data_IF_642209704992
#
_entry.id   IF_642209704992
#
_cell.length_a   1.000
_cell.length_b   1.000
_cell.length_c   1.000
_cell.angle_alpha   90.00
_cell.angle_beta   90.00
_cell.angle_gamma   90.00
#
_symmetry.space_group_name_H-M   'P 1'
#
loop_
_entity.id
_entity.type
_entity.pdbx_description
1 polymer ?
#
# COMPACT_ATOMS: atom_id res chain seq x y z
N UNK A 1 -19.16 25.13 8.62
CA UNK A 1 -19.18 23.89 7.60
C UNK A 1 -18.27 23.80 6.31
N UNK A 2 -18.35 24.38 5.59
CA UNK A 2 -17.70 24.63 4.16
C UNK A 2 -16.28 24.02 4.24
N UNK A 3 -15.40 24.72 5.30
CA UNK A 3 -14.11 24.50 5.30
C UNK A 3 -14.01 22.88 5.87
N UNK A 4 -14.59 22.12 6.73
CA UNK A 4 -14.09 21.01 7.67
C UNK A 4 -14.87 20.31 6.24
N UNK A 5 -16.17 20.26 5.33
CA UNK A 5 -16.44 19.51 4.39
C UNK A 5 -15.09 19.87 3.15
N UNK A 6 -14.67 20.70 2.94
CA UNK A 6 -13.95 21.06 2.09
C UNK A 6 -12.05 19.88 2.38
N UNK A 7 -11.42 19.90 3.74
CA UNK A 7 -10.73 19.17 4.35
C UNK A 7 -11.22 17.79 4.11
N UNK A 8 -12.26 17.56 4.60
CA UNK A 8 -12.66 15.73 4.36
C UNK A 8 -12.53 15.76 3.00
N UNK A 9 -13.37 16.49 1.81
CA UNK A 9 -13.11 16.12 0.66
C UNK A 9 -11.81 15.99 -0.17
N UNK A 10 -10.74 16.50 0.51
CA UNK A 10 -9.54 16.48 0.05
C UNK A 10 -8.79 15.23 0.50
N UNK A 11 -9.13 14.91 2.05
CA UNK A 11 -8.58 13.12 2.16
C UNK A 11 -9.70 12.06 1.36
N UNK A 12 -10.41 12.86 0.82
CA UNK A 12 -11.29 11.27 -0.11
C UNK A 12 -11.00 11.38 -0.98
N UNK A 13 -10.62 12.55 -1.70
CA UNK A 13 -9.78 12.69 -3.10
C UNK A 13 -8.84 11.95 -3.53
N UNK A 14 -7.91 12.10 -1.98
CA UNK A 14 -6.53 11.73 -2.02
C UNK A 14 -6.63 10.07 -1.51
N UNK A 15 -7.73 9.49 -1.04
CA UNK A 15 -8.16 8.14 -0.60
C UNK A 15 -8.58 7.37 -2.08
N UNK A 16 -9.26 8.01 -3.26
CA UNK A 16 -9.39 7.30 -4.14
C UNK A 16 -8.08 7.29 -5.26
N UNK A 17 -7.25 8.11 -5.21
CA UNK A 17 -6.37 8.54 -5.36
C UNK A 17 -5.23 7.45 -5.30
N UNK A 18 -5.13 6.78 -3.97
CA UNK A 18 -4.17 5.90 -3.54
C UNK A 18 -5.15 3.85 -3.75
N UNK A 19 -6.16 4.78 -4.48
CA UNK A 19 -6.84 3.15 -4.61
C UNK A 19 -6.57 3.06 -5.63
N UNK A 20 -6.85 4.05 -6.70
CA UNK A 20 -6.12 4.15 -8.07
C UNK A 20 -4.80 3.62 -8.65
N UNK A 21 -3.87 3.91 -7.37
CA UNK A 21 -2.09 3.71 -7.69
C UNK A 21 -2.13 2.27 -7.09
N UNK A 22 -2.57 1.76 -6.53
CA UNK A 22 -2.73 0.49 -5.71
C UNK A 22 -3.15 -0.85 -6.38
N UNK A 23 -4.32 -0.63 -7.26
CA UNK A 23 -4.91 -1.52 -8.31
C UNK A 23 -4.04 -1.64 -9.29
N UNK A 24 -4.25 0.01 -10.04
CA UNK A 24 -2.65 0.21 -11.28
C UNK A 24 -1.25 -0.86 -10.95
N UNK A 25 -0.82 -0.49 -9.94
CA UNK A 25 0.26 -1.15 -9.39
C UNK A 25 0.53 -2.40 -9.42
N UNK A 26 -0.49 -2.95 -8.69
CA UNK A 26 -0.87 -4.62 -9.03
C UNK A 26 -1.36 -5.37 -10.05
N UNK A 27 -1.59 -4.26 -11.32
CA UNK A 27 -1.47 -5.06 -12.52
C UNK A 27 -0.39 -5.06 -13.24
N UNK A 28 -0.03 -3.37 -13.45
CA UNK A 28 1.46 -3.75 -14.01
C UNK A 28 2.52 -4.23 -13.85
N UNK A 29 2.45 -4.70 -12.27
CA UNK A 29 3.61 -5.68 -11.97
C UNK A 29 3.35 -7.15 -12.21
N UNK A 30 1.71 -7.38 -12.26
CA UNK A 30 1.46 -8.71 -13.26
C UNK A 30 1.71 -9.25 -14.40
N UNK A 31 1.83 -8.14 -15.06
CA UNK A 31 1.96 -7.93 -16.46
C UNK A 31 3.20 -8.00 -16.80
N UNK A 32 4.03 -7.16 -16.25
CA UNK A 32 5.60 -7.41 -16.62
C UNK A 32 6.24 -8.53 -15.86
N UNK A 33 6.35 -9.41 -16.81
CA UNK A 33 7.35 -10.67 -16.61
C UNK A 33 8.46 -10.74 -16.46
N UNK A 34 9.17 -9.72 -15.88
CA UNK A 34 10.50 -9.87 -15.37
C UNK A 34 11.10 -10.89 -14.27
N UNK A 35 12.04 -11.21 -14.70
CA UNK A 35 12.47 -12.45 -13.94
C UNK A 35 12.76 -11.82 -12.33
N UNK A 36 13.51 -10.51 -12.23
CA UNK A 36 13.30 -9.52 -11.46
C UNK A 36 12.26 -9.57 -10.02
N UNK A 37 11.06 -9.93 -10.41
CA UNK A 37 9.82 -9.58 -9.99
C UNK A 37 9.21 -10.44 -9.28
N UNK A 38 9.27 -11.80 -9.91
CA UNK A 38 9.36 -12.71 -8.70
C UNK A 38 10.30 -13.35 -7.35
N UNK A 39 11.35 -12.74 -7.42
CA UNK A 39 12.57 -12.45 -6.73
C UNK A 39 11.95 -11.73 -5.37
N UNK A 40 11.53 -10.35 -5.61
CA UNK A 40 11.19 -9.14 -5.07
C UNK A 40 9.65 -9.36 -4.58
N UNK A 41 8.87 -9.82 -5.35
CA UNK A 41 7.48 -9.18 -5.23
C UNK A 41 6.50 -10.69 -5.05
N UNK A 42 6.20 -11.56 -4.00
CA UNK A 42 5.50 -12.89 -4.48
C UNK A 42 4.13 -12.21 -4.76
N UNK A 43 3.26 -13.63 -5.92
CA UNK A 43 1.85 -13.42 -5.79
C UNK A 43 1.03 -12.89 -4.77
N UNK A 44 1.31 -13.37 -3.68
CA UNK A 44 0.43 -12.96 -2.49
C UNK A 44 0.38 -11.71 -2.25
N UNK A 45 1.79 -10.70 -1.75
CA UNK A 45 1.63 -9.51 -1.72
C UNK A 45 0.80 -8.54 -2.74
N UNK A 46 0.98 -8.75 -4.35
CA UNK A 46 0.39 -8.66 -5.06
C UNK A 46 -0.99 -8.59 -5.18
N UNK A 47 -2.06 -10.17 -4.23
CA UNK A 47 -3.39 -10.20 -4.37
C UNK A 47 -3.42 -8.91 -3.29
N UNK A 48 -2.87 -8.89 -2.06
CA UNK A 48 -2.97 -8.15 -0.73
C UNK A 48 -3.23 -7.02 -1.23
N UNK A 49 -1.70 -6.35 -2.15
CA UNK A 49 -2.52 -5.20 -2.52
C UNK A 49 -3.37 -4.57 -3.47
N UNK A 50 -4.13 -5.62 -4.64
CA UNK A 50 -5.73 -5.61 -4.91
C UNK A 50 -6.64 -5.57 -3.83
N UNK A 51 -6.69 -6.19 -3.08
CA UNK A 51 -7.76 -6.74 -2.31
C UNK A 51 -7.44 -5.09 -1.31
N UNK A 52 -6.99 -4.27 -0.72
CA UNK A 52 -6.66 -2.65 -0.19
C UNK A 52 -7.04 -2.23 -0.81
N UNK A 53 -6.99 -1.91 -2.46
CA UNK A 53 -7.11 -1.06 -3.60
C UNK A 53 -8.86 -0.84 -3.48
N UNK A 54 -9.12 -2.11 -3.68
CA UNK A 54 -10.59 -2.54 -3.35
C UNK A 54 -11.62 -1.79 -2.67
N UNK A 55 -10.59 -2.51 -1.28
CA UNK A 55 -11.42 -1.92 0.13
C UNK A 55 -11.36 -0.52 0.16
N UNK A 56 -10.22 0.03 -0.68
CA UNK A 56 -10.30 1.61 -0.62
C UNK A 56 -11.35 2.32 -1.37
N UNK A 57 -12.06 1.82 -2.75
CA UNK A 57 -12.81 1.75 -3.77
C UNK A 57 -14.33 2.02 -2.86
N UNK A 58 -14.19 0.60 -2.06
CA UNK A 58 -15.56 0.80 -1.25
C UNK A 58 -15.74 1.79 -0.48
N UNK A 59 -14.82 1.71 0.46
CA UNK A 59 -14.94 2.92 1.27
C UNK A 59 -15.33 4.52 0.83
N UNK A 60 -14.47 4.77 -0.67
CA UNK A 60 -14.90 5.87 -1.26
C UNK A 60 -16.45 5.97 -1.45
N UNK A 61 -16.84 4.66 -1.89
CA UNK A 61 -18.25 4.77 -2.18
C UNK A 61 -19.24 5.03 -1.18
N UNK A 62 -19.23 4.60 -0.12
CA UNK A 62 -19.86 4.56 1.23
C UNK A 62 -19.22 5.93 1.28
N UNK A 63 -18.55 6.35 1.64
CA UNK A 63 -18.28 8.35 2.02
C UNK A 63 -18.91 9.24 1.02
N UNK A 64 -19.13 8.66 -0.03
CA UNK A 64 -19.95 9.84 -0.79
C UNK A 64 -21.30 9.70 -0.55
N UNK A 65 -21.74 8.34 -0.12
CA UNK A 65 -22.65 8.10 -0.01
C UNK A 65 -23.94 8.76 1.58
N UNK A 66 -22.53 8.39 2.23
CA UNK A 66 -22.25 9.30 3.82
C UNK A 66 -22.56 10.53 3.85
N UNK A 67 -21.74 11.30 2.82
CA UNK A 67 -21.99 12.91 3.22
C UNK A 67 -23.01 13.59 2.67
N UNK A 68 -23.96 12.60 1.32
CA UNK A 68 -25.26 13.35 0.61
C UNK A 68 -26.62 13.25 1.45
N UNK A 69 -26.32 12.22 2.52
CA UNK A 69 -27.43 12.13 3.44
C UNK A 69 -27.42 13.50 4.56
N UNK A 70 -29.03 13.80 5.11
CA UNK A 70 -29.14 14.76 5.51
C UNK A 70 -28.56 14.59 6.37
N UNK A 71 -28.22 16.26 7.05
CA UNK A 71 -27.45 17.05 8.16
C UNK A 71 -27.92 15.87 9.83
N UNK A 72 -29.37 15.31 9.54
CA UNK A 72 -29.81 14.69 11.26
C UNK A 72 -30.00 13.57 10.53
N UNK A 73 -29.08 12.77 10.10
CA UNK A 73 -28.40 11.07 10.27
C UNK A 73 -27.17 11.52 10.23
N UNK A 74 -26.56 10.68 11.49
CA UNK A 74 -24.97 10.86 11.53
C UNK A 74 -24.69 9.10 11.60
N UNK A 75 -25.63 8.42 11.82
CA UNK A 75 -24.97 6.94 11.42
C UNK A 75 -24.43 6.76 10.17
N UNK A 76 -24.43 7.15 8.81
CA UNK A 76 -24.19 6.52 7.80
C UNK A 76 -22.51 7.23 7.96
N UNK A 77 -22.04 7.88 8.76
CA UNK A 77 -21.15 8.59 8.80
C UNK A 77 -20.26 7.71 9.87
N UNK A 78 -21.27 6.84 11.28
CA UNK A 78 -20.21 6.33 11.92
C UNK A 78 -20.02 4.94 11.33
N UNK A 79 -21.17 4.87 10.60
CA UNK A 79 -20.41 3.43 9.46
C UNK A 79 -19.00 3.90 8.85
N UNK A 80 -19.24 4.65 7.87
CA UNK A 80 -18.19 5.12 7.78
C UNK A 80 -16.76 5.12 8.22
N UNK A 81 -16.83 5.45 9.81
CA UNK A 81 -15.44 5.15 10.37
C UNK A 81 -14.99 4.05 10.63
N UNK A 82 -16.10 2.71 10.97
CA UNK A 82 -16.04 1.33 11.05
C UNK A 82 -15.27 0.81 10.13
N UNK A 83 -15.43 1.56 8.48
CA UNK A 83 -14.23 1.04 7.39
C UNK A 83 -13.47 2.00 7.50
N UNK A 84 -13.39 2.96 7.61
CA UNK A 84 -12.01 3.48 7.59
C UNK A 84 -10.76 2.76 8.63
N UNK A 85 -11.33 2.12 9.93
CA UNK A 85 -10.83 1.44 10.61
C UNK A 85 -10.08 0.38 10.52
N UNK A 86 -11.04 -0.05 9.63
CA UNK A 86 -11.19 -1.75 9.02
C UNK A 86 -9.78 -1.75 7.75
N UNK A 87 -10.23 -0.42 7.20
CA UNK A 87 -8.85 -0.04 5.68
C UNK A 87 -7.68 0.18 6.48
N UNK A 88 -7.51 1.20 7.53
CA UNK A 88 -6.29 1.05 8.16
C UNK A 88 -5.93 -0.14 8.94
N UNK A 89 -6.73 -0.94 9.45
CA UNK A 89 -5.88 -2.73 10.19
C UNK A 89 -5.58 -3.01 9.29
N UNK A 90 -6.08 -3.48 7.45
CA UNK A 90 -5.89 -3.93 6.58
C UNK A 90 -4.33 -3.10 6.09
N UNK A 91 -3.96 -2.58 5.92
CA UNK A 91 -2.56 -1.39 5.47
C UNK A 91 -2.05 -1.70 6.37
N UNK A 92 -2.13 -1.83 7.87
CA UNK A 92 -0.71 -2.03 8.87
C UNK A 92 -0.29 -3.25 8.57
N UNK A 93 -0.99 -4.03 8.63
CA UNK A 93 -0.99 -5.62 9.06
C UNK A 93 0.07 -5.81 7.20
N UNK A 94 -0.62 -5.55 6.26
CA UNK A 94 0.03 -5.79 4.46
C UNK A 94 1.51 -5.30 4.65
N UNK A 95 1.38 -3.77 5.21
CA UNK A 95 2.77 -2.65 5.13
C UNK A 95 3.56 -3.53 6.39
N UNK A 96 3.20 -3.96 7.44
CA UNK A 96 4.12 -4.74 8.08
C UNK A 96 4.95 -6.07 7.83
N UNK A 97 3.85 -6.73 7.36
CA UNK A 97 4.38 -8.50 6.53
C UNK A 97 5.82 -7.83 5.27
N UNK A 98 5.56 -6.77 4.93
CA UNK A 98 6.19 -6.37 3.47
C UNK A 98 7.75 -5.93 4.22
N UNK A 99 7.35 -4.96 5.71
CA UNK A 99 8.50 -4.59 6.10
C UNK A 99 9.29 -5.85 7.07
N UNK A 100 8.71 -6.51 7.32
CA UNK A 100 9.09 -8.09 7.74
C UNK A 100 10.25 -8.68 7.03
N UNK A 101 9.81 -8.44 5.45
CA UNK A 101 10.65 -9.18 4.28
C UNK A 101 11.92 -8.35 3.92
N UNK A 102 11.97 -7.36 4.24
CA UNK A 102 13.32 -6.02 4.37
C UNK A 102 14.23 -6.78 5.19
N UNK A 103 13.50 -7.24 6.43
CA UNK A 103 14.52 -7.64 7.61
C UNK A 103 15.72 -8.71 7.20
N UNK A 104 15.04 -9.47 6.68
CA UNK A 104 15.37 -11.03 5.98
C UNK A 104 15.85 -10.90 4.43
N UNK A 105 15.95 -9.94 3.92
CA UNK A 105 15.82 -9.52 2.85
C UNK A 105 17.27 -11.00 2.07
N UNK A 106 18.17 -10.84 2.36
CA UNK A 106 19.69 -11.49 1.87
C UNK A 106 19.15 -13.55 1.92
N UNK A 107 18.27 -13.26 3.08
CA UNK A 107 17.81 -14.90 3.18
C UNK A 107 16.66 -15.28 2.45
N UNK A 108 15.88 -14.41 1.90
CA UNK A 108 14.63 -14.34 1.48
C UNK A 108 14.94 -14.85 -0.29
N UNK A 109 16.09 -13.59 -0.83
CA UNK A 109 16.25 -13.55 -2.06
C UNK A 109 17.20 -14.94 -2.38
N UNK A 110 18.66 -15.52 -1.39
CA UNK A 110 19.04 -16.49 -1.57
C UNK A 110 18.51 -17.81 -1.73
N UNK A 111 17.28 -17.46 -0.92
CA UNK A 111 16.68 -19.02 -1.22
C UNK A 111 15.92 -19.12 -2.55
N UNK A 112 15.15 -17.78 -3.00
CA UNK A 112 14.35 -17.77 -4.02
C UNK A 112 15.27 -17.70 -5.25
N UNK A 113 16.65 -17.24 -5.30
CA UNK A 113 17.72 -17.84 -6.38
C UNK A 113 17.73 -19.26 -6.70
N UNK A 114 17.92 -19.74 -5.52
CA UNK A 114 18.40 -21.11 -5.32
C UNK A 114 17.26 -22.06 -5.28
N UNK A 115 16.13 -21.72 -5.51
CA UNK A 115 14.60 -22.48 -6.12
C UNK A 115 14.27 -21.90 -7.23
N UNK A 116 15.30 -20.65 -8.26
CA UNK A 116 14.67 -20.87 -9.64
C UNK A 116 15.49 -21.30 -10.41
N UNK A 117 14.90 -21.72 -11.41
CA UNK A 117 15.18 -22.28 -13.07
C UNK A 117 16.48 -21.58 -13.22
N UNK A 118 17.12 -22.64 -13.87
CA UNK A 118 18.26 -22.32 -14.53
C UNK A 118 18.35 -20.92 -15.35
N UNK A 119 17.52 -20.86 -16.19
CA UNK A 119 17.38 -19.65 -17.09
C UNK A 119 17.19 -18.57 -16.27
N UNK A 120 16.17 -18.43 -15.24
CA UNK A 120 16.10 -17.26 -14.29
C UNK A 120 17.28 -16.78 -13.76
N UNK A 121 18.00 -17.92 -13.34
CA UNK A 121 19.32 -17.62 -12.41
C UNK A 121 20.38 -16.80 -13.49
N UNK A 122 20.46 -17.36 -14.77
CA UNK A 122 21.09 -17.04 -15.86
C UNK A 122 20.65 -15.14 -16.09
N UNK A 123 19.28 -15.11 -16.50
CA UNK A 123 19.33 -13.69 -16.70
C UNK A 123 19.61 -12.79 -15.21
N UNK A 124 18.68 -12.79 -14.05
CA UNK A 124 20.24 -12.45 -12.74
C UNK A 124 21.38 -12.09 -12.71
N UNK A 125 22.23 -13.11 -13.65
CA UNK A 125 23.26 -12.95 -13.18
C UNK A 125 23.66 -12.36 -14.22
N UNK A 126 23.15 -12.08 -15.49
CA UNK A 126 23.61 -11.30 -16.72
C UNK A 126 23.15 -9.62 -16.55
N UNK A 127 22.10 -9.29 -15.54
CA UNK A 127 21.44 -8.00 -15.73
C UNK A 127 22.34 -7.60 -14.26
N UNK A 128 23.18 -8.33 -13.66
CA UNK A 128 23.66 -7.70 -12.21
C UNK A 128 25.19 -7.92 -12.32
N UNK A 129 25.49 -8.62 -13.52
CA UNK A 129 26.76 -8.83 -13.93
C UNK A 129 27.70 -9.74 -12.84
N UNK A 130 27.14 -10.74 -12.25
CA UNK A 130 27.57 -11.19 -10.69
C UNK A 130 27.48 -12.89 -11.25
N UNK A 131 28.48 -13.29 -10.31
CA UNK A 131 27.88 -14.96 -10.37
C UNK A 131 27.92 -15.76 -8.90
N UNK A 132 27.36 -16.62 -8.67
CA UNK A 132 26.45 -17.46 -7.83
C UNK A 132 25.78 -16.46 -6.40
N UNK A 133 25.71 -16.96 -5.65
CA UNK A 133 24.40 -16.21 -4.64
C UNK A 133 25.93 -15.64 -3.97
N UNK A 134 26.59 -16.42 -3.17
CA UNK A 134 27.38 -15.65 -2.15
C UNK A 134 29.04 -15.53 -2.63
N UNK A 135 29.34 -16.87 -3.63
CA UNK A 135 30.73 -17.07 -4.49
C UNK A 135 30.24 -17.23 -5.32
N UNK A 136 31.45 -17.26 -6.55
CA UNK A 136 31.79 -17.58 -7.85
C UNK A 136 32.53 -19.03 -8.23
N UNK A 137 32.50 -19.65 -6.91
CA UNK A 137 32.66 -20.98 -6.88
C UNK A 137 31.28 -22.23 -5.99
N UNK A 138 30.67 -21.49 -6.07
CA UNK A 138 29.55 -22.37 -5.35
C UNK A 138 29.03 -23.48 -6.62
N UNK A 139 29.12 -25.01 -6.18
CA UNK A 139 28.95 -25.59 -7.20
C UNK A 139 27.42 -26.43 -7.09
N UNK A 140 26.47 -25.77 -7.85
CA UNK A 140 25.30 -26.09 -8.17
C UNK A 140 24.58 -25.06 -8.08
N UNK A 141 24.92 -23.59 -7.51
CA UNK A 141 23.65 -22.46 -7.86
C UNK A 141 24.29 -21.66 -9.08
N UNK A 142 25.45 -21.57 -9.48
CA UNK A 142 25.88 -21.24 -10.66
C UNK A 142 25.32 -21.64 -11.87
N UNK A 143 25.34 -21.23 -12.99
CA UNK A 143 25.02 -21.41 -14.56
C UNK A 143 25.77 -20.98 -15.60
N UNK A 144 27.14 -21.67 -15.51
CA UNK A 144 28.19 -21.33 -16.31
C UNK A 144 28.00 -20.99 -17.71
N UNK A 145 26.89 -20.37 -18.10
CA UNK A 145 26.73 -19.62 -18.82
C UNK A 145 26.81 -18.08 -19.52
N UNK A 146 26.78 -17.09 -20.16
CA UNK A 146 26.59 -15.84 -20.70
C UNK A 146 27.51 -15.30 -19.90
N UNK A 147 27.28 -14.05 -18.84
CA UNK A 147 28.59 -13.45 -18.18
C UNK A 147 29.47 -13.85 -17.28
N UNK A 148 28.79 -15.57 -16.54
CA UNK A 148 29.49 -16.17 -15.69
C UNK A 148 30.61 -17.19 -16.96
N UNK A 149 30.14 -17.46 -18.13
CA UNK A 149 31.49 -18.35 -18.56
C UNK A 149 32.46 -17.40 -18.64
N UNK A 150 32.81 -16.20 -18.99
CA UNK A 150 34.38 -15.42 -19.67
C UNK A 150 34.67 -15.18 -18.10
N UNK A 151 34.00 -15.31 -17.41
CA UNK A 151 34.73 -14.48 -16.12
C UNK A 151 34.86 -15.61 -14.39
N UNK A 152 35.34 -16.08 -14.12
CA UNK A 152 35.46 -17.63 -13.00
C UNK A 152 35.57 -16.65 -11.86
N UNK A 153 35.81 -15.52 -11.30
CA UNK A 153 36.52 -15.00 -10.10
C UNK A 153 35.44 -13.89 -9.94
N UNK A 154 34.68 -14.19 -9.83
CA UNK A 154 33.62 -12.78 -9.48
C UNK A 154 32.78 -12.70 -8.12
N UNK A 155 32.45 -11.53 -8.01
CA UNK A 155 31.67 -11.30 -6.48
C UNK A 155 30.12 -12.09 -6.99
N UNK A 156 29.97 -12.19 -5.56
CA UNK A 156 28.45 -12.92 -5.43
C UNK A 156 27.19 -11.91 -5.81
N UNK A 157 26.53 -12.29 -6.57
CA UNK A 157 25.13 -11.66 -6.71
C UNK A 157 24.43 -11.25 -5.11
N UNK A 158 24.37 -10.80 -4.15
CA UNK A 158 23.95 -11.07 -2.62
C UNK A 158 23.98 -9.43 -3.07
N UNK A 159 25.38 -9.03 -2.98
CA UNK A 159 24.72 -7.59 -2.92
C UNK A 159 24.32 -6.71 -4.04
N UNK A 160 24.45 -6.86 -5.21
CA UNK A 160 24.29 -6.18 -5.71
C UNK A 160 22.69 -6.90 -6.31
N UNK A 161 21.53 -7.94 -6.11
CA UNK A 161 20.64 -8.36 -5.97
C UNK A 161 19.83 -8.04 -4.53
N UNK A 162 20.47 -7.31 -3.68
CA UNK A 162 19.64 -7.00 -2.33
C UNK A 162 19.89 -5.68 -2.37
N UNK A 163 20.96 -5.01 -2.65
CA UNK A 163 20.82 -3.62 -2.91
C UNK A 163 19.52 -3.07 -3.94
N UNK A 164 19.52 -3.69 -4.97
CA UNK A 164 18.06 -3.33 -5.87
C UNK A 164 16.90 -3.81 -5.23
N UNK A 165 16.89 -5.18 -4.82
CA UNK A 165 16.03 -5.55 -3.49
C UNK A 165 15.11 -4.22 -2.58
N UNK A 166 16.10 -4.13 -1.74
CA UNK A 166 15.58 -3.20 -0.54
C UNK A 166 15.47 -1.79 -1.10
N UNK A 167 16.17 -1.29 -2.03
CA UNK A 167 15.35 0.08 -2.42
C UNK A 167 14.08 -0.12 -3.08
N UNK A 168 13.63 -1.05 -3.77
CA UNK A 168 12.64 -1.27 -4.09
C UNK A 168 11.32 -2.03 -3.07
N UNK A 169 11.88 -2.57 -2.50
CA UNK A 169 10.85 -2.59 -0.87
C UNK A 169 10.94 -1.15 0.02
N UNK A 170 11.77 -1.04 0.54
CA UNK A 170 12.06 0.27 0.89
C UNK A 170 10.54 1.29 0.44
N UNK A 171 10.76 1.88 -0.76
CA UNK A 171 9.73 2.78 -1.69
C UNK A 171 8.72 2.00 -1.29
N UNK A 172 8.02 0.84 -1.79
CA UNK A 172 6.76 -0.24 -1.50
C UNK A 172 6.20 -0.08 -0.28
N UNK A 173 6.97 -0.27 0.70
CA UNK A 173 6.50 -0.60 1.93
C UNK A 173 6.11 1.30 2.80
N UNK A 174 7.13 2.21 2.45
CA UNK A 174 6.71 3.55 2.26
C UNK A 174 5.64 4.04 1.81
N UNK A 175 5.27 3.97 0.65
CA UNK A 175 4.11 4.17 0.29
C UNK A 175 3.15 3.90 0.36
N UNK A 176 2.50 2.27 0.94
CA UNK A 176 1.81 1.92 2.11
C UNK A 176 1.76 2.44 3.40
N UNK A 177 2.91 2.58 3.65
CA UNK A 177 2.34 3.02 5.52
C UNK A 177 2.20 4.97 5.02
N UNK A 178 2.29 5.36 3.75
CA UNK A 178 1.72 6.73 3.56
C UNK A 178 0.47 7.12 3.56
N UNK A 179 -0.07 5.52 2.72
CA UNK A 179 -2.04 5.95 3.18
C UNK A 179 -1.98 5.84 4.11
N UNK A 180 -1.34 5.67 5.28
CA UNK A 180 -2.14 5.42 6.36
C UNK A 180 -2.27 6.79 6.82
N UNK A 181 -1.37 7.75 6.77
CA UNK A 181 -1.50 9.07 6.89
C UNK A 181 -3.01 9.94 6.27
N UNK A 182 -3.31 9.13 5.60
CA UNK A 182 -4.93 9.94 4.43
C UNK A 182 -5.62 9.09 5.00
N UNK A 183 -5.76 8.12 5.50
CA UNK A 183 -6.79 7.21 6.17
C UNK A 183 -7.14 8.07 7.54
N UNK A 184 -5.72 8.34 8.24
CA UNK A 184 -5.85 9.36 9.31
C UNK A 184 -6.61 10.58 9.20
N UNK A 185 -6.15 11.28 8.22
CA UNK A 185 -6.92 12.21 7.89
C UNK A 185 -8.40 12.72 7.66
N UNK A 186 -8.85 11.59 6.73
CA UNK A 186 -10.13 11.02 6.27
C UNK A 186 -11.12 10.74 7.73
N UNK A 187 -10.11 9.64 8.68
CA UNK A 187 -11.04 9.61 10.02
C UNK A 187 -11.38 10.67 10.79
N UNK A 188 -10.18 11.51 11.07
CA UNK A 188 -10.41 12.76 11.49
C UNK A 188 -11.54 14.08 11.07
N UNK A 189 -11.15 14.06 9.98
CA UNK A 189 -12.38 15.14 9.32
C UNK A 189 -13.75 14.11 9.05
N UNK A 190 -13.57 12.83 9.15
CA UNK A 190 -15.05 12.35 9.60
C UNK A 190 -15.62 12.72 11.23
N UNK A 191 -14.99 12.59 11.49
CA UNK A 191 -15.38 12.93 13.34
C UNK A 191 -16.11 14.67 13.21
N UNK A 192 -15.06 15.25 12.60
CA UNK A 192 -15.16 16.84 12.81
C UNK A 192 -16.46 17.28 12.60
N UNK A 193 -16.74 16.75 10.79
CA UNK A 193 -17.94 16.53 10.30
C UNK A 193 -19.40 16.33 11.25
N UNK A 194 -18.94 14.85 11.82
CA UNK A 194 -20.03 14.38 12.48
C UNK A 194 -20.06 15.12 13.54
N UNK A 195 -19.53 15.65 14.33
CA UNK A 195 -19.45 16.98 15.48
C UNK A 195 -20.11 17.88 15.12
N UNK A 196 -19.71 18.88 14.28
CA UNK A 196 -20.22 20.22 13.47
C UNK A 196 -22.19 19.79 12.96
N UNK A 197 -22.17 18.82 12.48
CA UNK A 197 -23.40 18.03 12.19
C UNK A 197 -24.10 17.77 13.27
N UNK A 198 -23.82 17.34 14.23
CA UNK A 198 -24.54 17.32 15.92
C UNK A 198 -24.74 18.18 16.61
N UNK A 199 -23.78 19.37 16.35
CA UNK A 199 -23.64 20.67 17.20
C UNK A 199 -24.93 21.72 15.99
N UNK A 200 -24.82 21.64 15.38
CA UNK A 200 -26.20 22.22 14.27
C UNK A 200 -27.57 21.76 14.40
N UNK A 201 -27.78 20.86 14.50
CA UNK A 201 -28.83 19.78 14.92
C UNK A 201 -29.56 20.23 16.52
N UNK A 202 -28.27 20.64 17.08
CA UNK A 202 -28.85 21.31 18.67
C UNK A 202 -29.31 22.14 18.85
N UNK A 203 -28.51 23.39 18.09
CA UNK A 203 -28.92 24.60 17.76
C UNK A 203 -30.55 24.21 17.53
N UNK A 204 -30.84 23.72 16.52
CA UNK A 204 -31.90 24.08 16.29
C UNK A 204 -32.83 23.75 16.65
N UNK A 205 -32.36 22.81 17.50
CA UNK A 205 -33.58 22.41 18.56
C UNK A 205 -33.43 22.94 19.80
N UNK A 206 -32.58 23.96 19.87
CA UNK A 206 -32.17 25.28 21.15
C UNK A 206 -33.46 26.32 20.59
N UNK A 207 -33.36 26.49 19.36
CA UNK A 207 -34.21 27.74 18.43
C UNK A 207 -35.44 27.44 18.65
N UNK A 208 -35.96 25.94 18.23
CA UNK A 208 -37.35 25.46 18.13
C UNK A 208 -38.08 26.11 19.57
N UNK A 209 -37.27 25.54 20.46
CA UNK A 209 -37.63 25.34 21.82
C UNK A 209 -38.22 27.12 22.64
N UNK A 210 -37.21 28.39 22.01
CA UNK A 210 -37.29 29.60 21.76
C UNK A 210 -38.73 29.98 21.30
N UNK A 211 -39.39 29.60 20.55
CA UNK A 211 -40.41 30.07 19.37
C UNK A 211 -39.70 30.58 18.58
N UNK A 212 -38.77 30.46 18.13
CA UNK A 212 -38.31 30.65 16.74
C UNK A 212 -37.55 32.30 16.35
N UNK A 213 -37.09 32.69 17.58
CA UNK A 213 -36.68 33.74 18.31
C UNK A 213 -34.96 33.80 18.36
N UNK A 214 -34.63 33.33 17.26
CA UNK A 214 -33.08 33.16 17.04
C UNK A 214 -31.72 33.71 18.09
N UNK A 215 -30.89 33.27 18.70
CA UNK A 215 -29.82 34.32 18.84
C UNK A 215 -29.11 34.21 17.40
N UNK A 216 -28.93 36.08 17.57
CA UNK A 216 -28.43 36.48 16.57
C UNK A 216 -26.65 35.59 15.56
#
# INVERSE_FOLDING_TARGET
MKKVVAFWAFFDVCLLAASIITIIFSILWRMSDDVLRHLFITNAYLTAGLAIGVMFVVTFIVSVGAIVQPNHVTLPLAILNWFILADMTAVVTVGTMIWWKTLEERKNFGEAFNNSLPAVRLDIQNQFSCCGWYFSNETGNIVNDGFCAVIKNQTGCVNSVSSAGDTTLNDVFTSIYGFVAVLMGLFIGTLCVIKTRSEIERFRKIDAKRGGRGFV
#
